data_IF_219620899851
#
_entry.id   IF_219620899851
#
_cell.length_a   1.000
_cell.length_b   1.000
_cell.length_c   1.000
_cell.angle_alpha   90.00
_cell.angle_beta   90.00
_cell.angle_gamma   90.00
#
_symmetry.space_group_name_H-M   'P 1'
#
loop_
_entity.id
_entity.type
_entity.pdbx_description
1 polymer ?
#
# COMPACT_ATOMS: atom_id res chain seq x y z
N UNK A 1 -6.84 18.74 -21.86
CA UNK A 1 -6.35 17.47 -21.05
C UNK A 1 -6.32 16.89 -22.74
N UNK A 2 -4.75 16.82 -22.98
CA UNK A 2 -4.34 15.74 -23.91
C UNK A 2 -5.10 14.43 -23.33
N UNK A 3 -5.65 13.57 -24.72
CA UNK A 3 -6.18 12.22 -24.75
C UNK A 3 -4.57 11.16 -25.44
N UNK A 4 -4.34 10.81 -23.96
CA UNK A 4 -3.18 9.89 -23.44
C UNK A 4 -3.36 8.88 -24.22
N UNK A 5 -3.03 8.70 -25.94
CA UNK A 5 -3.52 7.18 -26.71
C UNK A 5 -3.11 6.07 -26.30
N UNK A 6 -3.29 4.96 -26.09
CA UNK A 6 -3.06 3.83 -25.51
C UNK A 6 -2.44 3.36 -26.65
N UNK A 7 -0.54 3.05 -26.14
CA UNK A 7 0.17 2.25 -27.59
C UNK A 7 -0.36 0.56 -27.70
N UNK A 8 -1.07 0.11 -28.72
CA UNK A 8 -0.91 -0.75 -28.98
C UNK A 8 0.19 -1.68 -28.79
N UNK A 9 -0.15 -3.29 -27.82
CA UNK A 9 0.83 -4.37 -27.82
C UNK A 9 0.27 -5.31 -28.49
N UNK A 10 1.32 -6.16 -28.82
CA UNK A 10 0.94 -7.54 -28.86
C UNK A 10 1.51 -8.46 -27.70
N UNK A 11 0.77 -9.32 -26.89
CA UNK A 11 0.37 -9.93 -25.41
C UNK A 11 1.39 -11.07 -26.00
N UNK A 12 1.50 -11.59 -27.07
CA UNK A 12 2.60 -12.68 -27.45
C UNK A 12 4.04 -12.49 -26.91
N UNK A 13 4.49 -11.17 -27.23
CA UNK A 13 5.88 -10.61 -27.14
C UNK A 13 6.03 -10.44 -25.46
N UNK A 14 4.91 -11.44 -24.65
CA UNK A 14 5.14 -10.94 -22.97
C UNK A 14 4.56 -12.12 -22.73
N UNK A 15 5.33 -12.70 -21.23
CA UNK A 15 5.29 -13.89 -20.57
C UNK A 15 4.49 -13.67 -19.42
N UNK A 16 3.64 -14.65 -18.95
CA UNK A 16 3.10 -14.54 -17.71
C UNK A 16 3.83 -14.29 -16.53
N UNK A 17 3.91 -13.59 -15.27
CA UNK A 17 4.61 -13.06 -14.76
C UNK A 17 4.15 -13.05 -13.05
N UNK A 18 2.38 -13.19 -13.12
CA UNK A 18 1.98 -13.20 -11.96
C UNK A 18 0.62 -12.31 -11.37
N UNK A 19 -0.21 -12.23 -10.65
CA UNK A 19 -1.06 -12.01 -10.76
C UNK A 19 -1.27 -11.26 -9.58
N UNK A 20 -1.91 -9.85 -9.35
CA UNK A 20 -2.25 -9.08 -8.30
C UNK A 20 -4.42 -8.72 -8.34
N UNK A 21 -4.87 -8.27 -7.21
CA UNK A 21 -5.80 -8.07 -6.89
C UNK A 21 -6.81 -7.22 -8.19
N UNK A 22 -5.53 -6.72 -9.00
CA UNK A 22 -6.16 -5.63 -10.65
C UNK A 22 -5.45 -5.94 -11.50
N UNK A 23 -4.99 -6.98 -12.06
CA UNK A 23 -4.54 -7.33 -12.77
C UNK A 23 -3.54 -8.17 -12.98
N UNK A 24 -3.05 -8.07 -14.15
CA UNK A 24 -1.55 -9.56 -14.51
C UNK A 24 -0.51 -8.96 -14.76
N UNK A 25 0.42 -9.46 -14.53
CA UNK A 25 1.82 -8.98 -14.70
C UNK A 25 2.21 -10.06 -15.59
N UNK A 26 3.22 -9.31 -16.64
CA UNK A 26 4.15 -10.01 -17.46
C UNK A 26 5.63 -9.10 -18.06
N UNK A 27 6.50 -9.88 -18.20
CA UNK A 27 7.66 -10.05 -18.65
C UNK A 27 7.52 -10.03 -19.98
N UNK A 28 8.62 -8.85 -20.51
CA UNK A 28 8.85 -8.78 -21.94
C UNK A 28 9.79 -9.85 -22.83
N UNK A 29 9.55 -10.78 -23.20
CA UNK A 29 10.57 -12.16 -23.71
C UNK A 29 11.49 -11.29 -24.53
N UNK A 30 11.33 -10.28 -25.23
CA UNK A 30 12.91 -9.87 -25.70
C UNK A 30 13.45 -8.68 -24.97
N UNK A 31 13.21 -8.07 -24.29
CA UNK A 31 13.58 -7.25 -23.33
C UNK A 31 13.61 -6.90 -22.03
N UNK A 32 14.57 -7.67 -21.57
CA UNK A 32 14.56 -8.15 -19.84
C UNK A 32 14.03 -7.53 -18.80
N UNK A 33 14.32 -5.58 -19.43
CA UNK A 33 14.00 -4.51 -18.72
C UNK A 33 12.54 -4.05 -18.45
N UNK A 34 11.92 -5.02 -19.41
CA UNK A 34 10.92 -4.05 -19.19
C UNK A 34 9.59 -4.98 -18.57
N UNK A 35 8.47 -4.85 -17.86
CA UNK A 35 7.63 -5.20 -17.34
C UNK A 35 6.43 -4.65 -17.39
N UNK A 36 4.85 -5.71 -17.47
CA UNK A 36 3.82 -4.58 -17.86
C UNK A 36 2.72 -5.49 -16.82
N UNK A 37 2.00 -4.15 -16.87
CA UNK A 37 0.68 -4.72 -15.46
C UNK A 37 -0.64 -4.32 -16.34
N UNK A 38 -1.49 -5.07 -16.71
CA UNK A 38 -2.39 -5.03 -17.56
C UNK A 38 -3.60 -5.67 -16.39
N UNK A 39 -4.28 -4.36 -16.37
CA UNK A 39 -5.59 -4.48 -15.30
C UNK A 39 -7.09 -5.07 -16.02
N UNK A 40 -7.90 -5.62 -15.14
CA UNK A 40 -9.08 -6.34 -15.25
C UNK A 40 -9.82 -5.48 -17.10
N UNK A 41 -10.53 -6.30 -17.62
CA UNK A 41 -10.94 -5.75 -18.97
C UNK A 41 -12.47 -4.65 -18.71
N UNK A 42 -12.46 -3.55 -19.20
CA UNK A 42 -13.24 -2.56 -18.68
C UNK A 42 -12.76 -1.20 -18.00
N UNK A 43 -11.61 -1.46 -17.55
CA UNK A 43 -10.90 -0.73 -16.44
C UNK A 43 -9.75 0.31 -16.89
N UNK A 44 -10.62 1.74 -17.92
CA UNK A 44 -9.87 2.36 -18.52
C UNK A 44 -8.56 3.42 -17.64
N UNK A 45 -9.95 4.28 -16.83
CA UNK A 45 -9.12 5.05 -16.23
C UNK A 45 -8.27 4.86 -14.90
N UNK A 46 -8.71 3.70 -14.48
CA UNK A 46 -7.66 2.97 -13.05
C UNK A 46 -6.38 3.19 -13.32
N UNK A 47 -5.72 2.41 -14.17
CA UNK A 47 -4.48 2.20 -15.20
C UNK A 47 -3.75 3.31 -15.21
N UNK A 48 -4.51 4.47 -16.44
CA UNK A 48 -4.00 5.69 -16.78
C UNK A 48 -3.70 6.99 -14.82
N UNK A 49 -4.77 6.23 -14.15
CA UNK A 49 -4.44 7.42 -12.61
C UNK A 49 -2.81 6.58 -11.88
N UNK A 50 -3.13 5.44 -11.99
CA UNK A 50 -1.68 4.86 -11.15
C UNK A 50 -0.56 5.12 -12.11
N UNK A 51 -0.73 5.33 -13.28
CA UNK A 51 0.75 5.65 -14.40
C UNK A 51 0.91 6.83 -13.58
N UNK A 52 -0.12 7.86 -13.60
CA UNK A 52 -0.05 9.77 -13.79
C UNK A 52 0.85 9.33 -12.14
N UNK A 53 -0.05 8.87 -10.95
CA UNK A 53 0.85 8.89 -9.82
C UNK A 53 2.41 8.26 -9.77
N UNK A 54 2.51 6.79 -10.29
CA UNK A 54 3.43 6.32 -10.28
C UNK A 54 4.97 7.43 -10.60
N UNK A 55 4.46 8.01 -12.06
CA UNK A 55 5.09 9.17 -12.99
C UNK A 55 5.82 10.19 -11.28
N UNK A 56 4.73 10.89 -11.33
CA UNK A 56 4.87 12.29 -10.18
C UNK A 56 5.63 11.39 -8.70
N UNK A 57 5.03 10.11 -8.61
CA UNK A 57 6.15 9.39 -7.39
C UNK A 57 7.94 9.32 -7.60
N UNK A 58 7.85 8.54 -8.88
CA UNK A 58 9.47 8.48 -9.42
C UNK A 58 10.18 10.05 -9.64
N UNK A 59 9.38 11.26 -10.13
CA UNK A 59 9.90 12.36 -10.19
C UNK A 59 9.82 12.93 -8.86
N UNK A 60 9.03 12.78 -7.74
CA UNK A 60 9.48 13.15 -6.89
C UNK A 60 11.34 12.28 -5.83
N UNK A 61 11.47 11.45 -6.85
CA UNK A 61 12.70 10.54 -5.89
C UNK A 61 12.35 9.96 -5.07
N UNK A 62 11.20 9.40 -4.71
CA UNK A 62 11.17 8.19 -4.15
C UNK A 62 10.88 6.89 -4.96
N UNK A 63 12.04 6.15 -4.20
CA UNK A 63 12.33 4.29 -5.00
C UNK A 63 11.21 3.73 -5.50
N UNK A 64 11.21 3.84 -6.52
CA UNK A 64 9.99 2.84 -7.64
C UNK A 64 10.27 2.18 -8.53
N UNK A 65 9.63 1.34 -9.57
CA UNK A 65 10.30 1.48 -11.11
C UNK A 65 9.52 2.43 -11.96
N UNK A 66 10.35 2.65 -12.63
CA UNK A 66 10.49 3.94 -13.63
C UNK A 66 9.16 3.38 -14.30
N UNK A 67 7.99 4.64 -14.33
CA UNK A 67 6.74 4.26 -15.44
C UNK A 67 7.07 4.43 -16.64
N UNK A 68 6.73 3.53 -17.74
CA UNK A 68 6.77 3.64 -19.07
C UNK A 68 5.92 4.06 -19.69
N UNK A 69 5.41 3.61 -20.50
CA UNK A 69 3.93 3.67 -21.61
C UNK A 69 2.82 3.23 -20.99
N UNK A 70 1.32 4.21 -20.87
CA UNK A 70 0.04 3.57 -21.31
C UNK A 70 -0.08 2.45 -22.55
N UNK A 71 -0.84 1.65 -22.08
CA UNK A 71 -0.50 0.49 -23.54
C UNK A 71 -2.36 -0.20 -23.23
N UNK A 72 -2.41 -0.52 -24.26
CA UNK A 72 -3.62 -1.62 -24.85
C UNK A 72 -3.29 -3.20 -25.42
N UNK A 73 -4.08 -4.04 -25.07
CA UNK A 73 -4.12 -5.60 -25.94
C UNK A 73 -4.83 -5.36 -27.03
N UNK A 74 -6.11 -4.76 -26.79
CA UNK A 74 -7.09 -4.02 -27.59
C UNK A 74 -8.45 -4.56 -26.53
N UNK A 75 -8.20 -4.87 -25.75
CA UNK A 75 -9.36 -5.56 -24.62
C UNK A 75 -8.95 -4.76 -23.33
N UNK A 76 -7.79 -4.87 -22.87
CA UNK A 76 -7.68 -4.44 -21.32
C UNK A 76 -6.60 -3.31 -21.64
N UNK A 77 -6.77 -2.36 -20.87
CA UNK A 77 -5.51 -1.29 -20.28
C UNK A 77 -4.47 -1.96 -19.27
N UNK A 78 -3.20 -1.51 -19.55
CA UNK A 78 -1.98 -1.50 -18.77
C UNK A 78 -1.06 -0.06 -18.79
N UNK A 79 0.16 -0.57 -17.79
CA UNK A 79 1.25 -0.02 -17.93
C UNK A 79 2.42 -0.53 -18.08
N UNK A 80 3.35 -0.58 -19.06
CA UNK A 80 4.75 -0.56 -18.69
C UNK A 80 5.32 -0.11 -17.64
N UNK A 81 6.38 -0.63 -17.53
CA UNK A 81 7.30 -0.53 -16.09
C UNK A 81 8.52 -1.19 -16.05
N UNK A 82 10.15 -0.12 -15.69
CA UNK A 82 11.30 -0.56 -15.98
C UNK A 82 10.85 -1.85 -14.97
N UNK A 83 11.49 -3.05 -15.52
CA UNK A 83 11.65 -4.05 -14.66
C UNK A 83 12.46 -4.29 -13.45
N UNK A 84 12.63 -4.15 -12.44
CA UNK A 84 13.21 -5.14 -10.92
C UNK A 84 13.43 -6.35 -11.44
N UNK A 85 14.68 -6.69 -11.83
CA UNK A 85 15.28 -8.36 -11.82
C UNK A 85 15.51 -9.00 -10.33
N UNK A 86 15.04 -10.03 -10.23
CA UNK A 86 15.84 -10.64 -9.07
C UNK A 86 15.11 -10.55 -7.85
N UNK A 87 14.10 -9.53 -7.65
CA UNK A 87 13.61 -8.95 -6.96
C UNK A 87 12.85 -9.74 -5.53
N UNK A 88 12.49 -9.04 -4.62
CA UNK A 88 11.97 -9.80 -3.35
C UNK A 88 11.41 -9.49 -2.65
N UNK A 89 10.07 -9.40 -2.12
CA UNK A 89 9.30 -8.80 -1.04
C UNK A 89 9.64 -8.79 0.20
N UNK A 90 9.69 -7.74 0.61
CA UNK A 90 9.85 -8.44 2.64
C UNK A 90 8.89 -9.51 2.85
N UNK A 91 7.54 -9.58 2.36
CA UNK A 91 6.61 -10.59 2.67
C UNK A 91 7.00 -12.53 2.42
N UNK A 92 7.76 -11.83 1.36
CA UNK A 92 7.82 -13.32 0.66
C UNK A 92 9.55 -13.47 1.29
N UNK A 93 10.69 -12.79 1.09
CA UNK A 93 12.11 -12.62 2.47
C UNK A 93 11.27 -13.38 3.63
N UNK A 94 10.98 -13.05 4.53
CA UNK A 94 9.98 -13.61 5.40
C UNK A 94 9.82 -14.72 5.62
N UNK A 95 8.86 -15.19 4.52
CA UNK A 95 8.35 -16.50 4.65
C UNK A 95 9.39 -17.15 4.26
N UNK A 96 10.11 -17.20 3.49
CA UNK A 96 11.35 -17.88 3.00
C UNK A 96 12.51 -18.38 3.45
N UNK A 97 12.75 -16.90 4.56
CA UNK A 97 13.65 -17.13 5.83
C UNK A 97 13.13 -16.45 6.96
N UNK A 98 12.61 -17.06 7.54
CA UNK A 98 11.88 -16.75 8.92
C UNK A 98 13.04 -16.29 9.93
N UNK A 99 13.99 -16.79 10.04
CA UNK A 99 15.46 -16.55 10.79
C UNK A 99 16.06 -15.20 10.38
N UNK A 100 15.69 -14.42 9.61
CA UNK A 100 16.45 -13.14 8.89
C UNK A 100 15.00 -12.26 9.16
N UNK A 101 14.33 -12.13 10.07
CA UNK A 101 12.76 -11.75 10.06
C UNK A 101 13.39 -10.65 10.97
N UNK A 102 14.00 -10.38 11.92
CA UNK A 102 14.46 -8.99 12.71
C UNK A 102 14.78 -8.19 11.89
N UNK A 103 16.09 -9.04 11.14
CA UNK A 103 16.58 -7.64 10.05
C UNK A 103 15.77 -6.58 9.16
N UNK A 104 14.81 -8.06 8.54
CA UNK A 104 13.97 -7.51 7.48
C UNK A 104 13.13 -6.66 8.37
N UNK A 105 12.45 -6.97 9.44
CA UNK A 105 11.60 -5.93 9.85
C UNK A 105 12.42 -4.29 10.13
N UNK A 106 13.67 -4.29 10.35
CA UNK A 106 14.19 -3.08 10.88
C UNK A 106 14.97 -2.67 9.21
N UNK A 107 15.00 -3.15 8.53
CA UNK A 107 15.34 -2.69 7.29
C UNK A 107 14.19 -2.18 6.88
N UNK A 108 13.28 -2.62 6.61
CA UNK A 108 11.34 -2.00 6.02
C UNK A 108 10.90 -1.30 6.52
N UNK A 109 11.42 -0.86 8.03
CA UNK A 109 11.01 0.53 9.04
C UNK A 109 12.04 1.84 8.68
N UNK A 110 13.09 1.82 8.37
CA UNK A 110 14.14 2.52 8.38
C UNK A 110 13.86 2.78 6.70
N UNK A 111 13.00 1.95 5.67
CA UNK A 111 12.57 2.22 4.61
C UNK A 111 11.34 3.14 4.71
N UNK A 112 10.62 2.88 5.85
CA UNK A 112 9.26 3.39 6.15
C UNK A 112 9.53 4.71 6.52
N UNK A 113 10.71 4.86 7.15
CA UNK A 113 10.99 5.87 7.94
C UNK A 113 11.54 7.13 6.94
N UNK A 114 12.42 6.79 6.07
CA UNK A 114 12.55 7.78 4.39
C UNK A 114 11.72 8.04 3.50
N UNK A 115 10.58 7.22 3.67
CA UNK A 115 9.71 7.62 2.72
C UNK A 115 8.70 8.70 4.03
N UNK A 116 8.62 8.35 5.28
CA UNK A 116 7.66 9.58 6.14
C UNK A 116 8.59 10.46 6.05
N UNK A 117 9.81 10.54 6.24
CA UNK A 117 10.79 11.72 6.11
C UNK A 117 10.34 12.96 4.57
N UNK A 118 10.02 12.33 3.97
CA UNK A 118 9.92 12.95 2.34
C UNK A 118 8.79 13.75 2.22
N UNK A 119 8.89 15.17 2.16
CA UNK A 119 8.07 15.99 1.65
C UNK A 119 7.58 16.02 0.49
N UNK A 120 6.59 16.39 -0.32
CA UNK A 120 5.68 16.35 -1.51
C UNK A 120 5.17 17.38 -1.62
N UNK A 121 5.27 17.75 -2.89
CA UNK A 121 3.82 19.03 -3.50
C UNK A 121 2.89 18.59 -2.79
N UNK A 122 2.07 19.36 -2.19
CA UNK A 122 0.39 18.69 -1.94
C UNK A 122 -0.19 19.14 -3.19
N UNK A 123 -0.30 19.94 -4.12
CA UNK A 123 -1.20 20.40 -5.06
C UNK A 123 -0.84 19.03 -6.44
N UNK A 124 0.55 18.08 -6.25
CA UNK A 124 0.58 17.04 -7.11
C UNK A 124 0.13 15.83 -6.67
N UNK A 125 -0.33 15.57 -4.99
CA UNK A 125 -1.20 14.60 -4.52
C UNK A 125 -2.29 14.76 -4.02
N UNK A 126 -3.37 13.75 -3.49
CA UNK A 126 -4.27 13.70 -2.65
C UNK A 126 -3.75 13.91 -1.04
N UNK A 127 -4.73 14.76 -0.54
CA UNK A 127 -4.44 14.86 1.10
C UNK A 127 -5.36 12.96 1.81
N UNK A 128 -4.46 12.14 2.34
CA UNK A 128 -4.70 11.06 3.28
C UNK A 128 -6.36 11.29 3.89
N UNK A 129 -6.23 12.70 4.82
CA UNK A 129 -7.39 12.78 5.15
C UNK A 129 -8.70 13.32 4.60
N UNK A 130 -8.84 13.77 2.97
CA UNK A 130 -9.46 13.98 2.30
C UNK A 130 -10.33 12.86 1.61
N UNK A 131 -9.20 11.66 0.93
CA UNK A 131 -9.45 10.40 0.52
C UNK A 131 -10.28 9.45 1.67
N UNK A 132 -10.14 9.45 3.09
CA UNK A 132 -10.47 8.38 4.00
C UNK A 132 -11.94 9.37 3.98
N UNK A 133 -12.37 10.59 4.28
CA UNK A 133 -13.02 11.27 4.19
C UNK A 133 -14.57 11.09 3.20
N UNK A 134 -13.89 11.21 2.43
CA UNK A 134 -14.74 10.81 1.00
C UNK A 134 -15.47 9.59 1.14
N UNK A 135 -14.48 8.20 1.27
CA UNK A 135 -14.76 6.61 1.22
C UNK A 135 -15.56 6.49 2.29
N UNK A 136 -15.12 7.40 3.61
CA UNK A 136 -16.18 7.03 4.67
C UNK A 136 -17.70 7.55 4.17
N UNK A 137 -17.93 9.10 3.63
CA UNK A 137 -19.17 9.01 3.06
C UNK A 137 -20.18 8.41 2.15
N UNK A 138 -19.22 7.63 1.13
CA UNK A 138 -19.50 6.56 0.34
C UNK A 138 -19.99 4.80 1.31
N UNK A 139 -18.82 4.51 2.06
CA UNK A 139 -19.38 3.82 2.93
C UNK A 139 -20.89 3.23 3.58
N UNK A 140 -21.51 2.33 2.79
CA UNK A 140 -22.76 2.21 3.61
C UNK A 140 -23.18 1.41 4.94
N UNK A 141 -21.97 1.07 5.46
CA UNK A 141 -22.07 0.20 6.42
C UNK A 141 -21.80 1.02 8.30
N UNK A 142 -21.53 2.28 7.98
CA UNK A 142 -21.70 2.76 9.08
C UNK A 142 -22.86 4.11 9.40
N UNK A 143 -23.34 3.77 10.47
CA UNK A 143 -24.40 4.77 10.90
C UNK A 143 -23.88 6.14 10.87
N UNK A 144 -25.03 7.26 10.56
CA UNK A 144 -24.50 8.69 10.24
C UNK A 144 -23.79 9.68 12.07
N UNK A 145 -24.07 8.85 13.11
CA UNK A 145 -23.36 9.30 14.23
C UNK A 145 -22.14 8.47 14.17
N UNK A 146 -21.46 7.01 13.58
CA UNK A 146 -20.21 6.85 14.04
C UNK A 146 -20.01 7.82 12.63
N UNK A 147 -20.09 7.58 11.43
CA UNK A 147 -19.52 9.19 10.25
C UNK A 147 -18.95 9.79 11.27
N UNK A 148 -19.72 10.72 11.91
CA UNK A 148 -18.94 11.56 12.40
C UNK A 148 -18.58 12.14 13.37
N UNK A 149 -18.46 10.53 14.27
CA UNK A 149 -16.98 10.30 14.63
C UNK A 149 -15.75 10.07 14.29
N UNK A 150 -15.84 9.28 12.88
CA UNK A 150 -14.94 8.43 12.09
C UNK A 150 -14.34 10.15 11.33
N UNK A 151 -15.62 10.80 11.24
CA UNK A 151 -14.55 11.96 10.45
C UNK A 151 -14.15 12.62 11.22
N UNK A 152 -14.54 13.12 12.36
CA UNK A 152 -13.41 14.17 13.85
C UNK A 152 -12.46 13.13 14.07
N UNK A 153 -11.84 12.12 14.41
CA UNK A 153 -10.80 11.86 14.02
C UNK A 153 -10.04 11.43 12.86
N UNK A 154 -10.40 11.40 11.94
CA UNK A 154 -9.64 11.85 10.53
C UNK A 154 -8.84 12.99 10.52
N UNK A 155 -9.99 14.12 10.87
CA UNK A 155 -9.45 15.72 10.93
C UNK A 155 -9.02 16.11 11.73
N UNK A 156 -8.45 15.53 13.26
CA UNK A 156 -7.81 15.77 14.07
C UNK A 156 -6.67 15.31 14.11
N UNK A 157 -6.56 14.43 13.11
CA UNK A 157 -4.78 14.34 12.87
C UNK A 157 -4.12 14.95 12.27
N UNK A 158 -2.55 15.46 12.66
CA UNK A 158 -1.57 16.23 12.45
C UNK A 158 -1.95 16.40 10.53
N UNK A 159 -1.49 17.63 10.66
CA UNK A 159 -1.96 18.36 8.86
C UNK A 159 0.01 17.95 8.80
N UNK A 160 0.34 17.54 7.63
CA UNK A 160 1.36 17.16 7.25
C UNK A 160 1.79 16.93 5.55
N UNK A 161 2.85 17.50 5.21
CA UNK A 161 3.07 17.26 3.49
C UNK A 161 3.74 16.20 3.57
N UNK A 162 3.73 15.11 4.11
CA UNK A 162 4.84 13.56 4.28
C UNK A 162 4.14 12.82 3.01
N UNK A 163 5.37 12.69 2.34
CA UNK A 163 4.87 10.87 1.47
C UNK A 163 4.15 10.03 2.53
N UNK A 164 2.96 9.49 1.75
CA UNK A 164 2.03 8.48 2.50
C UNK A 164 1.88 7.28 1.15
N UNK A 165 2.41 6.41 1.61
CA UNK A 165 1.86 4.88 0.19
C UNK A 165 0.57 5.42 -0.18
N UNK A 166 -0.51 5.12 1.25
CA UNK A 166 -1.58 4.45 0.80
C UNK A 166 -2.06 3.48 1.29
N UNK A 167 -1.30 2.13 0.71
CA UNK A 167 -0.86 0.91 1.06
C UNK A 167 0.24 0.07 1.34
N UNK A 168 0.70 0.74 2.63
CA UNK A 168 1.72 -0.19 3.02
C UNK A 168 2.02 -0.95 3.72
N UNK A 169 2.27 -2.11 2.59
CA UNK A 169 2.70 -3.58 3.80
C UNK A 169 3.83 -4.19 3.07
N UNK A 170 4.33 -4.93 3.84
CA UNK A 170 5.59 -5.74 3.78
C UNK A 170 5.70 -6.18 2.19
N UNK A 171 4.28 -6.77 1.45
CA UNK A 171 4.04 -7.33 0.13
C UNK A 171 4.62 -6.31 -1.11
N UNK A 172 4.41 -5.16 -0.61
CA UNK A 172 4.41 -3.80 -1.24
C UNK A 172 5.94 -2.75 -1.14
N UNK A 173 6.93 -3.61 -0.74
CA UNK A 173 8.32 -3.38 -0.63
C UNK A 173 9.18 -4.45 -0.94
N UNK A 174 10.33 -3.63 -1.92
CA UNK A 174 11.08 -5.00 -2.64
C UNK A 174 12.23 -4.53 -2.36
N UNK A 175 13.26 -5.34 -2.43
CA UNK A 175 14.94 -4.99 -2.33
C UNK A 175 15.28 -6.07 -3.53
N UNK A 176 16.69 -5.49 -3.71
CA UNK A 176 17.17 -6.55 -4.62
C UNK A 176 18.72 -5.52 -4.20
N UNK A 177 19.32 -7.13 -3.47
CA UNK A 177 20.79 -6.08 -2.85
C UNK A 177 20.64 -4.81 -1.97
N UNK A 178 21.17 -3.71 -2.30
CA UNK A 178 21.26 -2.61 -1.31
C UNK A 178 19.82 -1.78 -1.80
N UNK A 179 19.62 -2.14 -2.84
CA UNK A 179 17.84 -1.31 -3.65
C UNK A 179 16.87 -1.65 -3.02
N UNK A 180 16.05 -0.99 -2.63
CA UNK A 180 14.85 -0.66 -2.27
C UNK A 180 13.87 0.41 -3.12
N UNK A 181 12.43 -0.72 -3.21
CA UNK A 181 11.63 -0.06 -4.21
C UNK A 181 9.64 -0.26 -3.57
N UNK A 182 9.43 0.63 -3.66
CA UNK A 182 7.78 0.50 -3.33
C UNK A 182 7.16 0.20 -4.11
N UNK A 183 6.23 -0.30 -4.43
CA UNK A 183 5.57 -0.60 -5.80
C UNK A 183 3.95 -0.44 -5.39
N UNK A 184 3.16 -0.74 -6.62
CA UNK A 184 1.21 -0.82 -6.44
C UNK A 184 1.42 0.74 -5.55
N UNK A 185 1.27 1.68 -5.90
CA UNK A 185 1.08 3.11 -5.68
C UNK A 185 0.27 4.02 -6.16
N UNK A 186 -0.89 2.99 -6.36
CA UNK A 186 -2.10 3.82 -6.68
C UNK A 186 -3.28 4.29 -5.64
N UNK A 187 -2.72 4.21 -4.86
CA UNK A 187 -3.27 5.29 -2.98
C UNK A 187 -2.22 6.30 -3.11
N UNK A 188 -1.14 6.00 -3.31
CA UNK A 188 -0.23 7.61 -3.10
C UNK A 188 -0.77 8.98 -3.22
N UNK A 189 -0.17 9.26 -1.59
CA UNK A 189 -0.88 10.56 -1.49
C UNK A 189 0.14 10.96 -0.20
N UNK A 190 -0.19 12.43 0.46
CA UNK A 190 0.14 13.02 1.32
C UNK A 190 -0.39 12.86 2.69
N UNK A 191 0.20 13.01 4.32
CA UNK A 191 -0.60 13.35 5.09
C UNK A 191 0.40 12.32 6.32
N UNK A 192 -0.84 12.60 7.61
CA UNK A 192 -0.35 11.88 8.58
C UNK A 192 0.84 9.85 8.88
N UNK A 193 1.92 9.92 9.24
CA UNK A 193 2.60 8.67 8.41
C UNK A 193 1.17 7.37 9.46
N UNK A 194 0.63 7.84 10.42
CA UNK A 194 0.50 6.94 10.78
C UNK A 194 -1.21 6.25 10.10
N UNK A 195 -1.70 6.75 8.99
CA UNK A 195 -2.29 6.24 8.16
C UNK A 195 -1.63 5.16 7.39
N UNK A 196 -0.66 4.84 7.44
CA UNK A 196 0.38 3.84 6.43
C UNK A 196 0.90 2.75 7.63
N UNK A 197 1.61 3.29 8.57
CA UNK A 197 1.61 2.67 9.50
C UNK A 197 0.65 1.75 10.55
N UNK A 198 -0.50 2.27 9.99
CA UNK A 198 -2.08 1.49 10.96
C UNK A 198 -1.99 0.10 9.95
N UNK A 199 -1.60 0.21 8.28
CA UNK A 199 -1.88 -1.41 7.92
C UNK A 199 -0.64 -2.15 8.22
N UNK A 200 0.62 -1.80 8.34
CA UNK A 200 1.98 -2.94 8.82
C UNK A 200 1.24 -3.26 10.22
N UNK A 201 0.58 -2.48 11.30
CA UNK A 201 -0.21 -2.66 12.52
C UNK A 201 -0.99 -4.08 12.00
N UNK A 202 -2.29 -3.30 11.23
CA UNK A 202 -3.04 -4.73 11.04
C UNK A 202 -2.97 -5.88 10.27
N UNK A 203 -1.61 -6.27 9.99
CA UNK A 203 -1.38 -6.99 9.12
C UNK A 203 -0.59 -8.05 10.16
N UNK A 204 -0.26 -7.06 11.37
CA UNK A 204 -0.16 -8.11 12.71
C UNK A 204 -1.28 -8.90 13.73
N UNK A 205 -2.05 -7.71 13.86
CA UNK A 205 -2.83 -8.26 14.87
C UNK A 205 -4.79 -8.13 14.23
N UNK A 206 -4.91 -7.55 12.90
CA UNK A 206 -6.28 -7.45 12.81
C UNK A 206 -6.79 -7.90 11.75
N UNK A 207 -5.93 -8.69 10.81
CA UNK A 207 -6.17 -9.21 9.91
C UNK A 207 -5.86 -10.73 9.59
N UNK A 208 -6.89 -11.48 9.05
CA UNK A 208 -7.69 -12.45 9.35
C UNK A 208 -6.21 -13.57 8.73
N UNK A 209 -6.44 -14.62 9.76
CA UNK A 209 -5.04 -15.65 9.86
C UNK A 209 -4.91 -16.32 8.20
N UNK A 210 -6.03 -16.42 7.71
CA UNK A 210 -6.04 -17.16 6.23
C UNK A 210 -5.23 -16.22 5.08
N UNK A 211 -5.83 -15.00 5.30
CA UNK A 211 -5.37 -14.02 4.27
C UNK A 211 -4.02 -13.60 4.83
N UNK A 212 -3.29 -13.62 5.97
CA UNK A 212 -1.83 -13.18 6.59
C UNK A 212 -0.95 -14.47 5.35
N UNK A 213 -1.56 -15.89 5.64
CA UNK A 213 -1.02 -16.78 5.00
C UNK A 213 -0.86 -16.95 3.19
N UNK A 214 -2.03 -16.12 3.07
CA UNK A 214 -2.23 -16.36 1.22
C UNK A 214 -1.50 -15.43 1.28
N UNK A 215 -1.99 -13.90 1.79
CA UNK A 215 -1.08 -12.41 0.92
C UNK A 215 0.06 -12.47 1.22
N UNK A 216 0.76 -12.47 2.47
CA UNK A 216 2.21 -12.26 3.20
C UNK A 216 3.10 -13.42 3.12
N UNK A 217 2.46 -14.76 2.97
CA UNK A 217 3.20 -15.92 2.83
C UNK A 217 3.88 -16.18 4.20
N UNK A 218 2.91 -16.10 5.40
CA UNK A 218 3.58 -15.57 7.05
C UNK A 218 2.50 -16.53 7.71
N UNK A 219 3.08 -16.92 8.47
CA UNK A 219 2.29 -17.69 9.64
C UNK A 219 1.54 -16.37 10.48
N UNK A 220 0.29 -16.47 11.21
CA UNK A 220 0.19 -14.95 11.52
C UNK A 220 1.24 -14.83 13.24
N UNK A 221 1.37 -15.53 14.00
CA UNK A 221 2.76 -15.39 14.97
C UNK A 221 4.19 -14.55 14.22
N UNK A 222 4.43 -14.97 13.17
CA UNK A 222 5.60 -14.41 12.57
C UNK A 222 5.54 -12.77 11.98
N UNK A 223 4.23 -12.36 11.68
CA UNK A 223 3.68 -11.35 11.48
C UNK A 223 3.44 -10.32 12.67
N UNK A 224 3.70 -11.29 13.72
CA UNK A 224 3.32 -10.32 14.99
C UNK A 224 4.68 -9.93 15.61
N UNK A 225 5.99 -11.04 15.41
CA UNK A 225 7.30 -10.95 15.66
C UNK A 225 7.64 -9.70 14.82
N UNK A 226 7.05 -9.82 13.73
CA UNK A 226 7.83 -8.82 12.56
C UNK A 226 7.39 -7.34 12.93
N UNK A 227 6.26 -7.25 13.79
CA UNK A 227 5.86 -6.04 13.92
C UNK A 227 6.53 -5.61 15.48
N UNK A 228 6.99 -6.25 16.24
CA UNK A 228 7.50 -6.68 17.16
C UNK A 228 9.01 -5.66 17.07
N UNK A 229 9.53 -6.45 16.14
CA UNK A 229 11.19 -5.99 15.77
C UNK A 229 10.75 -4.49 14.94
N UNK A 230 9.55 -4.01 13.63
CA UNK A 230 9.64 -3.10 13.31
C UNK A 230 9.54 -1.98 14.64
N UNK A 231 8.34 -2.18 15.01
CA UNK A 231 7.99 -0.97 15.69
C UNK A 231 8.87 -0.13 16.64
N UNK A 232 9.89 -0.40 17.23
CA UNK A 232 10.75 -0.41 17.88
C UNK A 232 11.70 0.69 17.43
N UNK A 233 12.34 0.39 15.94
CA UNK A 233 13.12 1.26 14.65
C UNK A 233 11.89 2.20 14.26
N UNK A 234 10.99 2.08 13.80
CA UNK A 234 10.11 3.19 12.91
C UNK A 234 9.87 4.28 14.61
N UNK A 235 9.22 4.04 15.64
CA UNK A 235 9.00 5.15 16.38
C UNK A 235 10.19 5.12 17.74
N UNK A 236 11.36 4.89 17.53
CA UNK A 236 12.24 4.90 18.84
C UNK A 236 12.10 4.17 19.81
N UNK A 237 13.70 3.61 20.10
CA UNK A 237 13.42 2.78 21.24
C UNK A 237 13.39 2.77 22.76
N UNK A 238 12.98 4.13 22.74
CA UNK A 238 12.30 5.09 23.94
C UNK A 238 11.12 4.28 24.49
N UNK A 239 10.13 4.75 23.42
CA UNK A 239 8.97 4.39 24.17
C UNK A 239 8.53 2.95 24.16
N UNK A 240 7.77 2.68 25.11
CA UNK A 240 6.69 1.12 24.83
C UNK A 240 6.30 0.36 23.93
N UNK A 241 6.42 0.13 23.85
CA UNK A 241 5.65 -1.06 22.35
C UNK A 241 4.13 -0.46 23.08
N UNK A 242 3.55 -1.35 23.97
CA UNK A 242 2.10 -0.84 24.05
C UNK A 242 1.45 0.83 24.09
N UNK A 243 2.67 1.67 24.29
CA UNK A 243 1.87 2.62 24.33
C UNK A 243 1.82 3.18 22.53
N UNK A 244 2.85 2.87 21.87
CA UNK A 244 2.98 2.73 20.55
C UNK A 244 1.68 1.85 19.68
N UNK A 245 1.27 0.80 20.35
CA UNK A 245 -0.22 -0.12 19.56
C UNK A 245 -1.18 1.05 20.27
N UNK A 246 -1.71 1.12 20.79
CA UNK A 246 -1.89 2.16 21.55
C UNK A 246 -2.57 3.24 20.70
N UNK A 247 -1.44 3.91 20.33
CA UNK A 247 -1.59 4.77 19.46
C UNK A 247 -1.97 4.50 17.67
N UNK A 248 -1.55 3.62 17.33
CA UNK A 248 -1.43 3.16 15.72
C UNK A 248 -3.32 2.19 15.68
N UNK A 249 -3.52 1.68 16.90
CA UNK A 249 -4.15 1.03 16.56
C UNK A 249 -5.71 1.63 15.49
N UNK A 250 -6.06 3.14 16.30
CA UNK A 250 -7.17 3.32 15.28
C UNK A 250 -6.43 3.34 13.98
N UNK A 251 -5.75 4.01 13.90
CA UNK A 251 -5.54 4.20 12.15
C UNK A 251 -5.71 3.07 11.04
N UNK A 252 -5.04 1.98 11.61
CA UNK A 252 -5.37 0.41 11.64
C UNK A 252 -6.62 0.07 11.35
N UNK A 253 -7.90 0.56 12.40
CA UNK A 253 -9.23 0.17 11.96
C UNK A 253 -9.83 0.95 11.19
N UNK A 254 -9.49 2.24 10.92
CA UNK A 254 -9.46 2.87 9.53
C UNK A 254 -9.66 2.41 8.07
N UNK A 255 -8.46 0.88 8.45
CA UNK A 255 -8.87 0.50 6.99
C UNK A 255 -9.85 0.09 7.13
N UNK A 256 -11.45 -0.14 7.70
CA UNK A 256 -12.56 -0.97 7.26
C UNK A 256 -12.94 0.08 6.65
N UNK A 257 -12.62 1.10 6.41
CA UNK A 257 -13.68 2.27 5.47
C UNK A 257 -13.18 1.91 4.20
N UNK A 258 -12.07 1.44 3.41
CA UNK A 258 -11.96 1.05 2.19
C UNK A 258 -12.24 -0.66 2.35
N UNK A 259 -12.04 -1.15 2.97
CA UNK A 259 -11.85 -2.71 2.89
C UNK A 259 -13.37 -3.08 2.90
N UNK A 260 -14.32 -2.68 3.65
CA UNK A 260 -15.70 -2.78 3.72
C UNK A 260 -16.58 -2.44 2.53
N UNK A 261 -15.90 -1.23 1.95
CA UNK A 261 -16.38 -0.81 0.41
C UNK A 261 -16.52 -2.07 -0.22
N UNK A 262 -14.86 -2.37 -0.69
CA UNK A 262 -14.38 -3.12 -1.56
C UNK A 262 -15.05 -4.37 -1.68
N UNK A 263 -15.06 -4.77 -0.19
CA UNK A 263 -15.32 -6.20 -0.05
C UNK A 263 -17.32 -6.02 -0.41
N UNK A 264 -17.88 -5.38 -0.37
CA UNK A 264 -19.11 -5.08 0.08
C UNK A 264 -19.60 -5.93 1.59
N UNK A 265 -18.92 -5.77 2.38
CA UNK A 265 -19.77 -6.54 3.72
C UNK A 265 -18.65 -5.85 5.38
N UNK A 266 -19.13 -5.95 5.80
CA UNK A 266 -18.68 -5.68 6.95
C UNK A 266 -17.48 -6.58 7.59
N UNK A 267 -16.43 -5.68 8.11
CA UNK A 267 -15.37 -6.28 8.93
C UNK A 267 -15.35 -6.41 10.36
N UNK A 268 -15.89 -6.76 10.81
CA UNK A 268 -15.43 -7.09 12.28
C UNK A 268 -14.76 -6.78 13.17
N UNK A 269 -13.56 -7.64 13.00
CA UNK A 269 -12.16 -7.52 13.21
C UNK A 269 -11.26 -6.13 13.10
N UNK A 270 -11.87 -5.42 12.08
CA UNK A 270 -11.52 -3.95 12.03
C UNK A 270 -11.79 -2.71 13.09
N UNK A 271 -13.18 -3.40 12.66
CA UNK A 271 -14.13 -2.41 13.59
C UNK A 271 -14.02 -2.75 14.74
N UNK A 272 -13.51 -3.92 15.36
CA UNK A 272 -12.97 -3.76 16.94
C UNK A 272 -11.81 -2.91 17.54
N UNK A 273 -10.78 -2.27 16.45
CA UNK A 273 -9.82 -1.41 16.73
C UNK A 273 -10.87 -0.05 16.98
N UNK A 274 -11.71 0.22 15.84
CA UNK A 274 -12.12 1.43 16.29
C UNK A 274 -13.38 1.62 17.53
N UNK A 275 -13.27 0.63 18.18
CA UNK A 275 -14.34 0.77 19.44
C UNK A 275 -13.88 2.63 20.43
N UNK A 276 -12.85 2.52 20.43
CA UNK A 276 -12.52 3.58 21.32
C UNK A 276 -13.23 5.03 20.98
N UNK A 277 -13.05 4.97 19.75
CA UNK A 277 -13.44 6.05 18.66
C UNK A 277 -15.13 6.13 18.84
N UNK A 278 -15.44 5.02 18.59
CA UNK A 278 -17.03 4.66 18.16
C UNK A 278 -18.06 4.81 19.77
N UNK A 279 -16.90 4.20 20.15
CA UNK A 279 -18.19 4.18 21.76
C UNK A 279 -16.67 4.82 23.11
N UNK A 280 -16.43 6.06 22.79
CA UNK A 280 -15.67 6.68 23.76
C UNK A 280 -16.20 6.55 25.36
#
# INVERSE_FOLDING_TARGET
METLEAIRIDLADYEYAGEGANGVSYNHRHNPDVMLKLYRPGLVQQPLDEMNIARKVYEAGIPTPEPGDFVTDGTRYGVRFRRIRNKVSYARAVGDHPENLVRYAEEFAQMCRLLHATHVDTTAFECVKDKYSRQLVENPFFTPAEKDRLLRFILDAPDTDTAIHGDLQYGNALFVGDERYFIDLGDFGYGYPLFDIGMVYATAYISEPDFVREAFHMEPATSVRFWQAFAPVYFGTDRPIRDIEAEVRPYAGLKTIIVERDMGKPMPTFREALKPILHP
#
